data_IF_205375927778
#
_entry.id   IF_205375927778
#
_cell.length_a   1.000
_cell.length_b   1.000
_cell.length_c   1.000
_cell.angle_alpha   90.00
_cell.angle_beta   90.00
_cell.angle_gamma   90.00
#
_symmetry.space_group_name_H-M   'P 1'
#
loop_
_entity.id
_entity.type
_entity.pdbx_description
1 polymer ?
#
# COMPACT_ATOMS: atom_id res chain seq x y z
N UNK A 1 13.90 10.26 -17.14
CA UNK A 1 12.67 11.04 -17.10
C UNK A 1 11.77 10.39 -18.08
N UNK A 2 11.40 9.19 -18.00
CA UNK A 2 10.02 8.36 -18.85
C UNK A 2 9.71 7.19 -18.17
N UNK A 3 10.37 7.18 -16.64
CA UNK A 3 9.40 5.92 -16.01
C UNK A 3 8.37 6.64 -14.90
N UNK A 4 8.20 7.56 -15.04
CA UNK A 4 6.71 7.62 -14.13
C UNK A 4 5.56 7.82 -14.94
N UNK A 5 5.08 8.13 -16.75
CA UNK A 5 4.15 7.77 -17.07
C UNK A 5 3.32 6.42 -17.45
N UNK A 6 3.65 5.17 -16.71
CA UNK A 6 3.24 4.03 -16.64
C UNK A 6 2.39 3.72 -16.38
N UNK A 7 2.91 4.55 -14.27
CA UNK A 7 2.17 4.39 -13.11
C UNK A 7 0.89 5.45 -13.21
N UNK A 8 1.06 6.39 -13.95
CA UNK A 8 -0.51 7.44 -14.02
C UNK A 8 -1.19 6.00 -14.68
N UNK A 9 -1.12 5.71 -15.64
CA UNK A 9 -1.87 4.96 -16.87
C UNK A 9 -2.56 3.72 -16.32
N UNK A 10 -1.50 2.87 -15.26
CA UNK A 10 -2.29 1.68 -14.31
C UNK A 10 -3.46 2.38 -13.40
N UNK A 11 -2.82 3.43 -12.67
CA UNK A 11 -4.35 4.02 -12.10
C UNK A 11 -5.44 4.65 -12.58
N UNK A 12 -4.87 5.33 -13.85
CA UNK A 12 -6.54 5.99 -14.26
C UNK A 12 -6.76 4.74 -15.13
N UNK A 13 -6.76 3.21 -15.40
CA UNK A 13 -7.59 2.17 -15.70
C UNK A 13 -8.36 1.42 -14.07
N UNK A 14 -7.60 1.96 -13.48
CA UNK A 14 -8.75 2.23 -12.22
C UNK A 14 -9.82 2.56 -11.75
N UNK A 15 -9.22 3.77 -11.75
CA UNK A 15 -9.83 5.22 -11.45
C UNK A 15 -11.15 5.24 -11.95
N UNK A 16 -10.73 5.31 -13.27
CA UNK A 16 -11.97 5.61 -14.15
C UNK A 16 -12.85 4.14 -14.73
N UNK A 17 -12.67 2.95 -14.04
CA UNK A 17 -13.76 1.51 -13.40
C UNK A 17 -14.21 2.00 -12.55
N UNK A 18 -14.21 2.80 -11.66
CA UNK A 18 -15.37 3.12 -10.37
C UNK A 18 -16.63 3.30 -10.54
N UNK A 19 -17.04 3.54 -12.21
CA UNK A 19 -18.27 4.03 -12.44
C UNK A 19 -19.20 2.37 -12.61
N UNK A 20 -20.09 2.12 -11.16
CA UNK A 20 -20.76 1.46 -11.70
C UNK A 20 -21.03 0.05 -11.54
N UNK A 21 -19.67 -0.42 -12.66
CA UNK A 21 -19.74 -2.40 -12.46
C UNK A 21 -18.24 -2.80 -12.06
N UNK A 22 -17.25 -2.20 -11.23
CA UNK A 22 -16.24 -2.68 -10.83
C UNK A 22 -15.63 -2.53 -9.66
N UNK A 23 -16.20 -2.44 -8.60
CA UNK A 23 -16.35 -2.13 -7.24
C UNK A 23 -16.17 -3.98 -6.97
N UNK A 24 -17.64 -4.76 -7.73
CA UNK A 24 -17.62 -5.87 -7.35
C UNK A 24 -16.39 -7.03 -7.97
N UNK A 25 -15.91 -6.43 -8.89
CA UNK A 25 -14.57 -7.05 -9.04
C UNK A 25 -13.29 -7.04 -8.30
N UNK A 26 -13.58 -6.00 -7.45
CA UNK A 26 -12.41 -5.43 -6.93
C UNK A 26 -12.33 -6.76 -5.42
N UNK A 27 -14.01 -6.20 -5.36
CA UNK A 27 -14.04 -7.23 -3.82
C UNK A 27 -14.16 -8.63 -3.72
N UNK A 28 -14.59 -9.26 -5.24
CA UNK A 28 -14.50 -10.80 -5.49
C UNK A 28 -12.79 -11.15 -5.34
N UNK A 29 -12.17 -10.13 -6.01
CA UNK A 29 -10.91 -10.62 -6.67
C UNK A 29 -9.80 -10.46 -4.87
N UNK A 30 -10.51 -9.60 -4.37
CA UNK A 30 -9.36 -9.74 -2.93
C UNK A 30 -10.16 -11.01 -1.72
N UNK A 31 -11.31 -10.88 -2.21
CA UNK A 31 -11.87 -12.16 -1.31
C UNK A 31 -11.33 -13.51 -1.92
N UNK A 32 -11.04 -13.76 -3.30
CA UNK A 32 -10.79 -15.05 -3.70
C UNK A 32 -8.96 -15.01 -3.18
N UNK A 33 -8.45 -13.93 -3.10
CA UNK A 33 -6.98 -13.91 -2.79
C UNK A 33 -7.07 -14.01 -1.19
N UNK A 34 -7.56 -14.02 -0.23
CA UNK A 34 -7.85 -13.93 0.79
C UNK A 34 -7.79 -15.43 1.50
N UNK A 35 -8.93 -15.99 0.69
CA UNK A 35 -9.66 -17.15 1.02
C UNK A 35 -8.36 -18.01 0.65
N UNK A 36 -7.23 -18.03 -0.78
CA UNK A 36 -6.52 -18.60 -1.23
C UNK A 36 -5.15 -18.64 -0.37
N UNK A 37 -4.75 -17.56 0.16
CA UNK A 37 -3.76 -17.26 0.95
C UNK A 37 -3.88 -17.74 2.00
N UNK A 38 -5.13 -17.49 2.78
CA UNK A 38 -5.24 -18.48 4.23
C UNK A 38 -5.15 -19.95 4.05
N UNK A 39 -5.51 -20.83 2.95
CA UNK A 39 -5.20 -21.84 2.83
C UNK A 39 -3.70 -22.67 3.02
N UNK A 40 -2.67 -21.63 1.87
CA UNK A 40 -1.40 -21.95 2.19
C UNK A 40 -0.33 -21.06 2.38
N UNK A 41 -0.79 -20.23 4.02
CA UNK A 41 0.29 -19.17 4.61
C UNK A 41 1.42 -20.05 5.11
N UNK A 42 1.35 -21.33 5.64
CA UNK A 42 2.57 -22.10 6.17
C UNK A 42 3.26 -22.59 5.05
N UNK A 43 2.79 -22.71 4.13
CA UNK A 43 3.51 -23.09 2.97
C UNK A 43 4.71 -21.98 2.30
N UNK A 44 4.07 -21.48 2.27
CA UNK A 44 4.76 -19.66 1.55
C UNK A 44 5.56 -19.21 2.60
N UNK A 45 5.41 -19.27 3.55
CA UNK A 45 6.53 -18.50 4.81
C UNK A 45 7.79 -19.53 4.99
N UNK A 46 7.27 -20.81 4.85
CA UNK A 46 8.70 -21.63 4.69
C UNK A 46 9.09 -21.53 3.29
N UNK A 47 8.71 -21.71 2.42
CA UNK A 47 9.05 -20.64 0.83
C UNK A 47 9.69 -20.07 0.73
N UNK A 48 9.58 -18.62 1.91
CA UNK A 48 9.81 -17.48 1.41
C UNK A 48 11.61 -17.42 2.47
N UNK A 49 11.45 -18.09 3.45
CA UNK A 49 12.59 -18.63 4.55
C UNK A 49 13.57 -19.25 3.63
N UNK A 50 13.11 -20.22 2.59
CA UNK A 50 14.24 -21.16 1.93
C UNK A 50 14.74 -20.31 1.12
N UNK A 51 14.45 -18.81 0.22
CA UNK A 51 14.27 -18.41 -0.90
C UNK A 51 15.56 -17.23 -0.23
N UNK A 52 15.61 -16.56 1.25
CA UNK A 52 15.99 -15.69 1.31
C UNK A 52 17.34 -15.93 1.52
N UNK A 53 17.55 -17.68 2.17
CA UNK A 53 19.25 -18.51 2.81
C UNK A 53 19.63 -18.81 1.13
N UNK A 54 18.60 -19.41 0.46
CA UNK A 54 19.19 -20.21 -1.05
C UNK A 54 19.51 -19.13 -1.82
N UNK A 55 18.71 -18.15 -2.72
CA UNK A 55 18.79 -17.23 -3.84
C UNK A 55 19.69 -15.86 -3.28
N UNK A 56 19.45 -15.20 -2.18
CA UNK A 56 20.35 -14.25 -1.54
C UNK A 56 21.25 -14.41 -0.78
N UNK A 57 21.41 -15.50 -0.08
CA UNK A 57 22.66 -15.76 0.89
C UNK A 57 22.37 -15.16 2.16
N UNK A 58 21.76 -14.78 2.13
CA UNK A 58 21.46 -13.44 3.84
C UNK A 58 21.56 -14.57 4.91
N UNK A 59 22.23 -14.09 5.41
CA UNK A 59 22.07 -14.04 7.29
C UNK A 59 21.12 -14.15 8.25
N UNK A 60 20.93 -15.53 9.17
CA UNK A 60 19.40 -15.23 9.94
C UNK A 60 19.55 -13.59 10.33
N UNK A 61 20.95 -13.50 10.80
CA UNK A 61 20.33 -12.38 11.89
C UNK A 61 20.25 -10.63 10.65
N UNK A 62 20.39 -10.98 8.99
CA UNK A 62 19.84 -10.04 8.44
C UNK A 62 18.66 -9.87 7.98
N UNK A 63 18.25 -11.32 7.90
CA UNK A 63 16.63 -11.15 7.78
C UNK A 63 16.18 -10.92 9.01
N UNK A 64 16.16 -11.48 9.84
CA UNK A 64 15.48 -10.53 10.54
C UNK A 64 15.87 -9.07 11.40
N UNK A 65 16.37 -8.60 11.17
CA UNK A 65 16.80 -6.77 10.85
C UNK A 65 15.46 -6.93 9.71
N UNK A 66 15.71 -7.39 8.37
CA UNK A 66 14.88 -6.52 7.28
C UNK A 66 13.36 -6.97 7.69
N UNK A 67 12.55 -8.49 8.71
CA UNK A 67 11.79 -8.49 8.77
C UNK A 67 10.94 -7.43 10.12
N UNK A 68 11.92 -6.84 11.07
CA UNK A 68 11.86 -6.04 11.60
C UNK A 68 11.85 -4.47 11.28
N UNK A 69 12.14 -4.31 10.22
CA UNK A 69 12.00 -2.77 9.97
C UNK A 69 10.93 -2.78 8.71
N UNK A 70 10.33 -3.91 7.90
CA UNK A 70 9.07 -4.09 7.06
C UNK A 70 8.15 -3.64 8.47
N UNK A 71 8.00 -4.59 9.70
CA UNK A 71 7.11 -4.07 10.39
C UNK A 71 6.56 -3.41 10.72
N UNK A 72 8.10 -2.15 11.22
CA UNK A 72 8.09 -0.58 12.06
C UNK A 72 7.19 0.29 10.28
N UNK A 73 7.53 -0.39 9.33
CA UNK A 73 7.29 0.28 7.88
C UNK A 73 5.75 0.32 7.94
N UNK A 74 5.06 -0.83 8.33
CA UNK A 74 3.69 -1.55 8.25
C UNK A 74 3.01 -0.46 9.17
N UNK A 75 3.13 -0.24 10.37
CA UNK A 75 3.00 0.18 11.75
C UNK A 75 2.74 1.90 11.45
N UNK A 76 3.93 2.17 11.14
CA UNK A 76 3.88 3.82 10.65
C UNK A 76 3.05 4.03 9.22
N UNK A 77 2.68 3.24 7.85
CA UNK A 77 1.56 2.99 6.88
C UNK A 77 0.12 3.10 7.69
N UNK A 78 0.39 2.60 8.73
CA UNK A 78 -1.47 2.44 9.27
C UNK A 78 -1.59 3.47 9.69
N UNK A 79 -0.90 4.15 10.66
CA UNK A 79 -0.76 5.22 11.37
C UNK A 79 -1.00 6.36 10.19
N UNK A 80 -0.32 6.76 9.15
CA UNK A 80 -0.20 7.28 8.19
C UNK A 80 -1.96 7.87 7.46
N UNK A 81 -2.20 6.28 6.65
CA UNK A 81 -3.76 6.19 6.38
C UNK A 81 -4.67 7.01 7.34
N UNK A 82 -4.63 6.85 8.20
CA UNK A 82 -5.63 7.22 9.49
C UNK A 82 -5.51 8.71 9.44
N UNK A 83 -4.14 9.00 9.61
CA UNK A 83 -3.96 10.33 9.41
C UNK A 83 -4.23 11.55 8.20
N UNK A 84 -4.08 10.72 6.93
CA UNK A 84 -4.81 11.14 5.77
C UNK A 84 -6.41 10.94 5.90
N UNK A 85 -6.70 10.04 6.26
CA UNK A 85 -8.55 10.05 6.81
C UNK A 85 -9.19 11.14 7.48
N UNK A 86 -8.66 11.19 9.06
CA UNK A 86 -9.05 12.04 9.51
C UNK A 86 -9.07 13.66 9.24
N UNK A 87 -7.90 14.05 8.50
CA UNK A 87 -7.36 15.10 7.95
C UNK A 87 -8.43 15.30 6.83
N UNK A 88 -8.71 14.41 6.17
CA UNK A 88 -9.72 15.04 5.11
C UNK A 88 -11.03 15.40 5.64
N UNK A 89 -11.61 14.55 6.32
CA UNK A 89 -12.81 14.88 7.11
C UNK A 89 -12.97 16.47 8.32
N UNK A 90 -11.41 16.25 8.58
CA UNK A 90 -12.08 17.84 9.90
C UNK A 90 -11.68 18.88 9.25
N UNK A 91 -10.40 18.88 8.33
CA UNK A 91 -9.47 20.03 7.81
C UNK A 91 -9.55 20.29 6.67
N UNK A 92 -10.44 19.33 5.92
CA UNK A 92 -10.07 18.90 3.96
C UNK A 92 -9.17 18.94 3.62
N UNK A 93 -7.78 18.68 4.09
CA UNK A 93 -6.50 19.18 4.06
C UNK A 93 -5.45 17.89 4.38
N UNK A 94 -5.83 16.84 3.69
CA UNK A 94 -5.14 15.19 3.75
C UNK A 94 -3.53 14.89 4.24
N UNK A 95 -2.89 16.44 3.80
CA UNK A 95 -1.93 16.63 3.70
C UNK A 95 -0.93 17.45 4.27
N UNK A 96 -1.47 17.61 5.75
CA UNK A 96 -1.39 18.39 6.44
C UNK A 96 0.63 18.93 7.09
N UNK A 97 1.41 18.13 6.52
CA UNK A 97 2.45 18.00 6.68
C UNK A 97 2.87 19.17 6.15
N UNK A 98 1.75 19.08 4.81
CA UNK A 98 2.69 20.40 3.68
C UNK A 98 1.51 21.88 3.96
N UNK A 99 0.69 21.80 4.51
CA UNK A 99 0.24 22.77 4.93
C UNK A 99 0.66 23.66 5.98
N UNK A 100 1.50 22.53 6.85
CA UNK A 100 2.71 23.27 8.14
C UNK A 100 3.95 24.02 7.51
N UNK A 101 4.52 22.74 6.35
CA UNK A 101 5.63 23.37 5.76
C UNK A 101 5.52 25.06 4.64
N UNK A 102 3.85 25.38 4.94
CA UNK A 102 4.33 26.61 4.05
C UNK A 102 3.72 26.78 2.70
N UNK A 103 3.04 25.14 2.06
CA UNK A 103 3.08 25.18 0.84
C UNK A 103 1.44 24.16 0.63
N UNK A 104 0.60 24.95 1.24
CA UNK A 104 -0.63 24.45 1.28
C UNK A 104 -1.20 24.20 -0.30
N UNK A 105 -1.85 23.16 -0.62
CA UNK A 105 -2.46 22.27 -1.68
C UNK A 105 -3.46 22.53 -1.99
N UNK A 106 -4.19 23.17 -2.30
CA UNK A 106 -5.67 22.68 -2.64
C UNK A 106 -6.19 21.86 -2.91
N UNK A 107 -6.82 21.00 -1.91
CA UNK A 107 -7.61 19.70 -2.09
C UNK A 107 -9.29 20.27 -1.84
N UNK A 108 -9.88 19.60 -3.32
CA UNK A 108 -11.50 19.61 -3.58
C UNK A 108 -11.95 21.34 -3.72
N UNK A 109 -10.59 22.07 -4.12
CA UNK A 109 -11.29 23.70 -4.45
C UNK A 109 -12.03 23.80 -5.91
N UNK A 110 -12.35 22.90 -6.33
CA UNK A 110 -13.21 22.64 -7.48
C UNK A 110 -14.25 21.71 -8.01
N UNK A 111 -14.56 21.38 -6.75
CA UNK A 111 -15.86 20.89 -6.93
C UNK A 111 -17.19 21.14 -5.86
#
# INVERSE_FOLDING_TARGET
RRHTRCLSDSSSDVCSSALQGNTLVIFYTIGLLEVGFLNRKDEIEAWCEKQMSTKYGWSEDFINKKRAIELNNGRAAQMGILALMVHEQLDNNPYIINSMFGSPVDFNAGF
#
